data_IF_617704565228
#
_entry.id   IF_617704565228
#
_cell.length_a   1.000
_cell.length_b   1.000
_cell.length_c   1.000
_cell.angle_alpha   90.00
_cell.angle_beta   90.00
_cell.angle_gamma   90.00
#
_symmetry.space_group_name_H-M   'P 1'
#
loop_
_entity.id
_entity.type
_entity.pdbx_description
1 polymer ?
#
# COMPACT_ATOMS: atom_id res chain seq x y z
N UNK A 1 14.07 -16.92 -15.51
CA UNK A 1 14.72 -16.32 -14.12
C UNK A 1 14.10 -16.95 -12.98
N UNK A 2 14.75 -17.99 -11.98
CA UNK A 2 14.05 -19.01 -11.10
C UNK A 2 13.58 -18.06 -9.94
N UNK A 3 12.60 -18.36 -9.97
CA UNK A 3 11.41 -18.22 -9.53
C UNK A 3 11.77 -18.40 -7.60
N UNK A 4 12.08 -19.06 -7.54
CA UNK A 4 12.59 -19.83 -6.60
C UNK A 4 13.44 -18.89 -5.38
N UNK A 5 14.16 -18.09 -6.08
CA UNK A 5 15.26 -17.27 -5.00
C UNK A 5 15.30 -15.79 -5.74
N UNK A 6 13.92 -15.01 -5.85
CA UNK A 6 13.34 -13.72 -5.40
C UNK A 6 13.55 -13.56 -3.98
N UNK A 7 14.10 -12.49 -3.20
CA UNK A 7 14.39 -12.17 -2.24
C UNK A 7 12.70 -11.53 -1.70
N UNK A 8 12.53 -11.94 -0.29
CA UNK A 8 11.46 -11.14 0.37
C UNK A 8 11.19 -10.10 0.70
N UNK A 9 10.38 -9.17 0.79
CA UNK A 9 10.25 -8.15 1.44
C UNK A 9 8.73 -8.09 2.39
N UNK A 10 9.19 -7.89 3.89
CA UNK A 10 8.42 -8.11 4.55
C UNK A 10 8.43 -6.35 5.53
N UNK A 11 7.91 -6.10 6.67
CA UNK A 11 7.88 -5.23 7.36
C UNK A 11 9.71 -5.45 8.21
N UNK A 12 9.77 -6.30 8.30
CA UNK A 12 11.10 -6.40 9.29
C UNK A 12 12.31 -5.97 8.25
N UNK A 13 12.10 -7.07 6.95
CA UNK A 13 12.81 -6.53 5.92
C UNK A 13 13.14 -4.86 5.62
N UNK A 14 12.28 -4.41 5.45
CA UNK A 14 12.42 -2.55 5.51
C UNK A 14 13.23 -2.19 6.51
N UNK A 15 12.60 -2.52 7.71
CA UNK A 15 13.15 -1.95 9.11
C UNK A 15 15.01 -2.22 9.42
N UNK A 16 14.50 -3.49 8.75
CA UNK A 16 16.72 -3.62 8.63
C UNK A 16 17.24 -3.13 7.61
N UNK A 17 16.68 -2.65 6.96
CA UNK A 17 17.48 -2.17 5.15
C UNK A 17 18.88 -0.88 5.73
N UNK A 18 19.55 -1.56 5.31
CA UNK A 18 21.17 -1.06 5.35
C UNK A 18 21.14 0.49 4.37
N UNK A 19 20.22 0.34 3.77
CA UNK A 19 19.70 1.60 2.91
C UNK A 19 18.84 2.69 2.61
N UNK A 20 18.33 2.38 4.50
CA UNK A 20 17.61 3.62 4.13
C UNK A 20 17.62 4.06 6.24
N UNK A 21 17.06 4.87 5.83
CA UNK A 21 17.33 6.14 7.49
C UNK A 21 16.08 5.39 8.03
N UNK A 22 16.74 5.45 8.88
CA UNK A 22 15.42 4.38 10.19
C UNK A 22 14.70 5.74 10.65
N UNK A 23 15.13 6.89 10.30
CA UNK A 23 13.91 8.12 11.04
C UNK A 23 12.81 8.52 9.92
N UNK A 24 13.22 7.53 8.15
CA UNK A 24 12.23 7.77 7.44
C UNK A 24 11.37 6.94 7.16
N UNK A 25 11.26 5.73 8.13
CA UNK A 25 10.25 4.82 8.25
C UNK A 25 9.47 4.80 9.94
N UNK A 26 8.25 4.73 9.81
CA UNK A 26 7.29 4.82 10.92
C UNK A 26 6.57 3.08 10.97
N UNK A 27 7.38 2.25 12.16
CA UNK A 27 6.53 0.90 12.35
C UNK A 27 5.80 0.80 13.45
N UNK A 28 5.03 -0.06 13.61
CA UNK A 28 4.68 -0.53 14.89
C UNK A 28 4.51 -2.06 14.43
N UNK A 29 5.16 -2.93 15.66
CA UNK A 29 5.76 -4.24 15.75
C UNK A 29 5.82 -4.93 14.14
N UNK A 30 5.35 -5.41 13.53
CA UNK A 30 5.93 -5.87 12.86
C UNK A 30 4.61 -6.05 11.54
N UNK A 31 3.38 -5.42 11.82
CA UNK A 31 2.06 -4.77 11.54
C UNK A 31 1.68 -4.05 10.51
N UNK A 32 2.38 -3.15 10.67
CA UNK A 32 2.33 -1.15 9.34
C UNK A 32 4.11 -0.99 9.85
N UNK A 33 3.95 -0.26 8.53
CA UNK A 33 5.35 0.59 8.25
C UNK A 33 4.32 1.75 7.18
N UNK A 34 4.84 2.76 7.60
CA UNK A 34 4.42 3.99 6.59
C UNK A 34 6.50 4.59 6.61
N UNK A 35 6.23 4.94 4.97
CA UNK A 35 7.66 4.99 4.20
C UNK A 35 7.25 6.45 3.29
N UNK A 36 8.33 6.78 3.03
CA UNK A 36 8.19 8.01 1.70
C UNK A 36 9.18 7.67 0.89
N UNK A 37 9.16 8.40 -0.87
CA UNK A 37 9.54 7.64 -1.98
C UNK A 37 10.85 7.57 -2.64
N UNK A 38 11.89 8.23 -1.27
CA UNK A 38 13.16 7.55 -1.12
C UNK A 38 13.40 6.52 -0.63
N UNK A 39 12.74 6.03 0.53
CA UNK A 39 12.68 4.49 1.43
C UNK A 39 12.77 3.32 -0.09
N UNK A 40 11.26 3.95 -0.68
CA UNK A 40 11.01 2.84 -1.69
C UNK A 40 11.76 2.58 -2.74
N UNK A 41 12.06 3.48 -3.66
CA UNK A 41 13.46 3.52 -4.33
C UNK A 41 14.63 2.62 -4.26
N UNK A 42 15.16 2.30 -2.81
CA UNK A 42 16.08 1.87 -1.56
C UNK A 42 15.79 0.30 -1.42
N UNK A 43 14.41 0.67 -1.54
CA UNK A 43 14.08 -1.03 -1.17
C UNK A 43 13.77 -1.52 -1.94
N UNK A 44 13.30 -1.61 -3.11
CA UNK A 44 12.60 -2.53 -4.25
C UNK A 44 13.82 -2.38 -5.56
N UNK A 45 15.09 -2.04 -5.42
CA UNK A 45 15.83 -1.81 -6.43
C UNK A 45 16.36 -3.31 -7.55
N UNK A 46 15.74 -4.16 -7.06
CA UNK A 46 15.68 -5.59 -7.94
C UNK A 46 14.37 -6.04 -7.64
N UNK A 47 13.59 -6.97 -8.34
CA UNK A 47 12.96 -8.10 -8.18
C UNK A 47 12.56 -8.28 -6.54
N UNK A 48 11.18 -8.09 -5.85
CA UNK A 48 11.44 -8.49 -4.86
C UNK A 48 9.73 -9.14 -4.71
N UNK A 49 9.63 -10.07 -3.62
CA UNK A 49 8.35 -11.08 -3.91
C UNK A 49 7.90 -10.48 -2.51
N UNK A 50 6.98 -9.90 -2.31
CA UNK A 50 5.99 -8.94 -1.54
C UNK A 50 5.69 -10.12 -0.57
N UNK A 51 5.76 -9.74 1.12
CA UNK A 51 5.18 -10.26 2.29
C UNK A 51 4.37 -9.65 2.78
N UNK A 52 3.56 -8.42 2.24
CA UNK A 52 3.10 -7.28 2.75
C UNK A 52 2.13 -6.68 1.42
N UNK A 53 0.73 -6.33 2.35
CA UNK A 53 0.37 -5.23 1.11
C UNK A 53 0.74 -4.20 1.17
N UNK A 54 1.15 -3.69 0.14
CA UNK A 54 1.89 -1.71 -0.10
C UNK A 54 0.80 -1.16 -1.14
N UNK A 55 0.42 -0.43 -0.49
CA UNK A 55 -0.11 0.87 -0.81
C UNK A 55 0.63 2.38 -0.84
N UNK A 56 0.57 2.85 -2.39
CA UNK A 56 1.00 3.67 -2.83
C UNK A 56 0.41 5.40 -2.88
N UNK A 57 0.79 6.06 -3.03
CA UNK A 57 -0.29 7.44 -3.43
C UNK A 57 1.06 8.48 -4.09
N UNK A 58 1.01 8.74 -5.32
CA UNK A 58 1.64 9.10 -6.65
C UNK A 58 1.42 11.10 -5.91
N UNK A 59 2.18 11.53 -5.19
CA UNK A 59 2.24 13.38 -4.92
C UNK A 59 2.66 14.28 -6.19
N UNK A 60 4.05 13.74 -6.66
CA UNK A 60 4.49 14.59 -7.87
C UNK A 60 5.37 13.43 -8.52
N UNK A 61 5.50 13.85 -9.73
CA UNK A 61 6.05 13.31 -10.73
C UNK A 61 5.74 12.01 -11.22
N UNK A 62 6.35 10.92 -11.82
CA UNK A 62 5.86 9.63 -12.55
C UNK A 62 6.67 8.64 -11.99
N UNK A 63 6.44 7.48 -11.85
CA UNK A 63 6.82 6.07 -11.76
C UNK A 63 6.26 4.92 -12.77
N UNK A 64 7.56 3.91 -12.83
CA UNK A 64 6.95 2.79 -13.44
C UNK A 64 7.40 1.56 -12.29
N UNK A 65 6.63 0.89 -12.32
CA UNK A 65 7.03 -0.49 -11.30
C UNK A 65 6.28 -1.36 -12.14
N UNK A 66 6.86 -2.43 -12.36
CA UNK A 66 7.14 -3.71 -12.87
C UNK A 66 6.26 -4.74 -11.86
N UNK A 67 4.70 -5.57 -12.27
CA UNK A 67 4.11 -6.25 -10.92
C UNK A 67 3.71 -7.45 -11.48
N UNK A 68 4.35 -8.60 -11.40
CA UNK A 68 4.41 -9.99 -12.01
C UNK A 68 4.62 -10.24 -13.59
N UNK A 69 6.30 -9.35 -14.13
CA UNK A 69 6.21 -8.87 -15.39
C UNK A 69 5.41 -8.16 -16.38
N UNK A 70 4.04 -7.77 -15.80
CA UNK A 70 3.74 -6.17 -15.93
C UNK A 70 4.22 -5.10 -15.51
N UNK A 71 4.31 -4.22 -16.50
CA UNK A 71 4.67 -2.81 -16.16
C UNK A 71 3.04 -1.67 -16.19
N UNK A 72 3.42 -1.18 -15.39
CA UNK A 72 2.15 -0.29 -14.99
C UNK A 72 3.30 1.14 -14.75
N UNK A 73 2.40 2.54 -15.32
CA UNK A 73 2.42 3.65 -14.73
C UNK A 73 1.93 4.21 -13.92
N UNK A 74 2.84 5.01 -12.71
CA UNK A 74 1.81 5.67 -11.74
C UNK A 74 2.30 7.33 -12.04
N UNK A 75 1.18 8.12 -12.00
CA UNK A 75 1.39 9.35 -12.22
C UNK A 75 1.16 10.37 -11.00
N UNK A 76 1.31 11.46 -10.95
CA UNK A 76 1.12 12.50 -9.90
C UNK A 76 -1.08 12.24 -9.84
N UNK A 77 -1.43 12.10 -8.38
CA UNK A 77 -2.61 11.71 -7.89
C UNK A 77 -3.19 10.27 -8.39
N UNK A 78 -2.12 9.68 -9.15
CA UNK A 78 -2.71 8.11 -8.95
C UNK A 78 -1.93 6.95 -7.82
N UNK A 79 -2.54 6.29 -7.87
CA UNK A 79 -2.45 5.04 -6.48
C UNK A 79 -2.13 3.77 -6.90
N UNK A 80 -1.37 2.92 -6.44
CA UNK A 80 -0.95 1.45 -6.55
C UNK A 80 -0.97 0.98 -5.30
N UNK A 81 -1.62 -0.21 -5.69
CA UNK A 81 -1.79 -1.35 -4.88
C UNK A 81 -1.10 -2.87 -5.18
N UNK A 82 -0.46 -3.25 -4.08
CA UNK A 82 0.61 -4.37 -4.51
C UNK A 82 0.17 -5.34 -3.15
N UNK A 83 -0.34 -6.44 -3.47
CA UNK A 83 -0.60 -7.66 -2.74
C UNK A 83 0.30 -8.59 -2.21
N UNK A 84 0.22 -9.31 -1.09
CA UNK A 84 0.62 -9.95 -0.85
C UNK A 84 1.19 -11.13 -1.90
N UNK A 85 2.47 -11.49 -1.56
CA UNK A 85 3.19 -12.73 -2.92
C UNK A 85 3.04 -12.19 -3.98
N UNK A 86 3.04 -10.99 -4.87
CA UNK A 86 2.90 -10.55 -5.53
C UNK A 86 4.87 -10.42 -5.93
N UNK A 87 5.05 -10.11 -7.29
CA UNK A 87 6.74 -10.21 -7.87
C UNK A 87 6.79 -8.53 -8.04
N UNK A 88 7.38 -7.64 -7.16
CA UNK A 88 7.88 -6.20 -7.75
C UNK A 88 8.43 -5.70 -7.86
N UNK A 89 9.04 -4.59 -8.94
CA UNK A 89 10.25 -4.33 -9.10
C UNK A 89 10.32 -2.83 -9.60
N UNK A 90 11.25 -1.92 -8.93
CA UNK A 90 10.84 -0.32 -9.74
C UNK A 90 11.85 -0.35 -10.64
N UNK A 91 10.95 0.15 -12.20
CA UNK A 91 11.80 0.37 -13.25
C UNK A 91 12.54 2.09 -13.31
N UNK A 92 11.93 2.88 -13.53
CA UNK A 92 12.27 4.03 -13.53
C UNK A 92 11.13 4.86 -12.99
N UNK A 93 12.04 6.39 -12.00
CA UNK A 93 11.06 7.27 -11.67
C UNK A 93 11.86 8.73 -11.94
N UNK A 94 10.77 9.37 -12.42
CA UNK A 94 11.09 11.19 -12.61
C UNK A 94 11.73 11.52 -11.64
N UNK A 95 12.86 12.55 -11.34
CA UNK A 95 13.77 13.35 -10.61
C UNK A 95 12.63 13.65 -9.31
N UNK A 96 11.47 14.46 -9.76
CA UNK A 96 10.49 14.86 -9.34
C UNK A 96 9.50 13.97 -8.25
N UNK A 97 10.10 12.76 -8.66
CA UNK A 97 9.00 11.79 -7.79
C UNK A 97 8.91 11.95 -6.10
N UNK A 98 7.40 12.06 -5.98
CA UNK A 98 7.08 12.12 -4.10
C UNK A 98 6.09 11.30 -4.49
N UNK A 99 5.66 10.31 -3.25
CA UNK A 99 4.95 9.28 -2.79
C UNK A 99 5.17 8.73 -1.05
N UNK A 100 3.65 8.71 -0.74
CA UNK A 100 3.60 8.42 0.50
C UNK A 100 3.35 6.79 0.30
N UNK A 101 3.73 5.63 1.56
CA UNK A 101 3.35 4.47 1.52
C UNK A 101 2.91 4.03 2.39
N UNK A 102 2.01 2.83 2.23
CA UNK A 102 1.67 2.11 3.44
C UNK A 102 2.13 0.61 3.20
N UNK A 103 3.03 -0.04 4.15
CA UNK A 103 3.04 -1.57 4.33
C UNK A 103 1.72 -2.22 5.67
N UNK A 104 1.57 -3.04 5.26
CA UNK A 104 0.21 -4.18 5.94
C UNK A 104 0.63 -5.67 5.85
N UNK A 105 1.03 -6.01 7.36
CA UNK A 105 1.13 -7.67 7.01
C UNK A 105 -0.09 -8.16 7.27
N UNK A 106 0.50 -9.48 6.40
CA UNK A 106 -0.67 -10.09 6.17
C UNK A 106 -1.52 -10.79 7.30
N UNK A 107 -0.87 -10.86 8.73
CA UNK A 107 -1.57 -11.44 9.78
C UNK A 107 -2.70 -10.18 10.04
N UNK A 108 -2.22 -8.65 9.99
CA UNK A 108 -3.18 -7.53 10.16
C UNK A 108 -3.88 -7.40 9.20
N UNK A 109 -4.07 -7.86 7.78
CA UNK A 109 -5.00 -8.17 7.09
C UNK A 109 -5.96 -8.69 7.21
N UNK A 110 -6.15 -10.19 7.87
CA UNK A 110 -6.52 -11.37 7.86
C UNK A 110 -7.74 -10.62 9.86
N UNK A 111 -7.09 -9.93 10.19
CA UNK A 111 -8.30 -9.11 11.46
C UNK A 111 -9.10 -8.17 11.01
N UNK A 112 -9.00 -7.87 9.69
CA UNK A 112 -9.82 -6.63 8.85
C UNK A 112 -10.83 -7.30 8.91
N UNK A 113 -11.94 -6.47 9.00
CA UNK A 113 -13.59 -7.06 8.77
C UNK A 113 -13.55 -7.34 7.46
N UNK A 114 -14.27 -8.58 7.31
CA UNK A 114 -14.38 -9.43 5.85
C UNK A 114 -15.94 -8.29 5.32
N UNK A 115 -15.22 -7.32 4.18
CA UNK A 115 -16.57 -6.43 3.79
C UNK A 115 -17.02 -7.20 2.67
N UNK A 116 -18.26 -7.25 2.40
CA UNK A 116 -18.49 -7.54 1.26
C UNK A 116 -17.57 -8.70 -0.06
N UNK A 117 -17.51 -8.14 -1.00
CA UNK A 117 -16.99 -9.10 -2.22
C UNK A 117 -15.18 -8.85 -2.14
N UNK A 118 -14.58 -8.91 -0.93
CA UNK A 118 -12.81 -8.61 -0.52
C UNK A 118 -12.50 -9.67 -1.87
N UNK A 119 -12.63 -10.29 -2.02
CA UNK A 119 -12.13 -11.53 -2.84
C UNK A 119 -12.52 -11.14 -4.28
N UNK A 120 -13.51 -10.41 -5.26
CA UNK A 120 -13.77 -9.79 -6.22
C UNK A 120 -12.52 -8.51 -6.16
N UNK A 121 -12.74 -7.76 -5.02
CA UNK A 121 -11.72 -6.95 -5.11
C UNK A 121 -10.41 -7.36 -5.44
N UNK A 122 -9.83 -8.05 -4.65
CA UNK A 122 -8.18 -8.68 -4.56
C UNK A 122 -8.63 -9.16 -6.38
N UNK A 123 -9.24 -9.85 -6.99
CA UNK A 123 -9.31 -10.02 -8.77
C UNK A 123 -9.18 -8.79 -9.16
N UNK A 124 -9.81 -7.98 -8.89
CA UNK A 124 -9.52 -6.39 -9.46
C UNK A 124 -8.04 -6.00 -9.81
N UNK A 125 -7.87 -5.59 -8.60
CA UNK A 125 -6.27 -5.36 -7.97
C UNK A 125 -5.41 -6.07 -8.84
N UNK A 126 -5.30 -7.47 -8.77
CA UNK A 126 -4.40 -8.55 -9.55
C UNK A 126 -4.14 -7.73 -11.03
N UNK A 127 -5.64 -7.62 -11.67
CA UNK A 127 -5.36 -7.14 -13.34
C UNK A 127 -4.88 -5.33 -13.12
N UNK A 128 -5.43 -4.81 -12.27
CA UNK A 128 -5.53 -3.09 -12.23
C UNK A 128 -4.72 -2.43 -11.06
N UNK A 129 -3.98 -2.72 -10.35
CA UNK A 129 -3.18 -2.35 -9.38
C UNK A 129 -2.76 -0.85 -9.22
N UNK A 130 -3.05 -0.23 -10.39
CA UNK A 130 -2.78 1.50 -10.58
C UNK A 130 -4.06 1.98 -11.17
N UNK A 131 -4.33 3.24 -10.12
CA UNK A 131 -5.66 3.89 -11.05
C UNK A 131 -5.23 5.04 -10.16
N UNK A 132 -6.38 6.43 -10.83
CA UNK A 132 -6.22 7.48 -10.77
C UNK A 132 -7.04 8.01 -9.54
N UNK A 133 -6.67 8.74 -8.45
CA UNK A 133 -7.61 8.90 -7.76
C UNK A 133 -8.41 10.59 -7.90
N UNK A 134 -9.29 11.06 -7.26
CA UNK A 134 -9.92 12.39 -7.76
C UNK A 134 -9.18 13.08 -6.59
N UNK A 135 -9.34 14.68 -6.21
CA UNK A 135 -8.47 15.45 -5.50
C UNK A 135 -8.87 15.21 -4.15
N UNK A 136 -10.73 14.58 -4.01
CA UNK A 136 -11.06 14.32 -2.32
C UNK A 136 -10.16 12.62 -2.09
N UNK A 137 -10.22 11.82 -2.81
CA UNK A 137 -9.82 10.65 -2.64
C UNK A 137 -8.47 10.80 -2.33
N UNK A 138 -7.99 11.49 -2.69
CA UNK A 138 -5.98 12.09 -2.54
C UNK A 138 -6.08 12.34 -0.76
N UNK A 139 -6.59 13.59 -1.17
CA UNK A 139 -6.88 14.34 0.37
C UNK A 139 -7.21 13.48 1.48
N UNK A 140 -8.11 12.59 1.58
CA UNK A 140 -8.56 11.28 2.30
C UNK A 140 -7.23 10.22 2.99
N UNK A 141 -6.70 9.81 1.66
CA UNK A 141 -5.63 9.12 1.75
C UNK A 141 -4.39 9.87 2.31
N UNK A 142 -4.05 11.08 1.89
CA UNK A 142 -2.82 11.85 2.46
C UNK A 142 -3.74 11.98 4.21
N UNK A 143 -4.55 12.55 4.68
CA UNK A 143 -5.16 12.70 5.99
C UNK A 143 -4.86 11.59 6.59
N UNK A 144 -5.31 10.17 6.68
CA UNK A 144 -4.80 8.90 7.21
C UNK A 144 -3.77 8.53 7.39
N UNK A 145 -2.63 8.58 6.28
CA UNK A 145 -1.37 8.57 6.17
C UNK A 145 -0.78 9.44 7.26
N UNK A 146 -1.00 11.16 7.61
CA UNK A 146 -0.50 11.94 8.42
C UNK A 146 -0.73 11.97 9.23
N UNK A 147 -2.01 10.93 9.69
CA UNK A 147 -2.45 10.50 11.64
C UNK A 147 -2.09 9.58 11.58
N UNK A 148 -2.21 8.44 11.03
CA UNK A 148 -1.44 7.44 11.54
C UNK A 148 0.37 7.79 12.06
N UNK A 149 0.71 8.06 11.25
CA UNK A 149 2.50 8.70 11.35
C UNK A 149 2.58 9.76 12.35
N UNK A 150 1.67 10.13 12.44
CA UNK A 150 1.59 11.36 13.83
C UNK A 150 1.52 10.20 15.01
N UNK A 151 0.53 9.14 15.26
CA UNK A 151 0.08 8.18 16.22
C UNK A 151 1.56 6.95 16.38
N UNK A 152 2.10 6.56 14.97
CA UNK A 152 3.50 6.14 15.20
C UNK A 152 4.53 6.43 15.89
N UNK A 153 4.71 8.01 15.58
CA UNK A 153 5.78 8.50 16.34
C UNK A 153 5.34 8.78 17.72
N UNK A 154 4.19 8.61 18.38
CA UNK A 154 4.04 8.94 19.81
C UNK A 154 4.11 7.97 21.07
N UNK A 155 5.35 7.14 20.71
CA UNK A 155 6.03 6.83 21.17
C UNK A 155 5.82 6.19 23.19
N UNK A 156 4.91 7.18 23.76
CA UNK A 156 4.58 7.03 24.94
C UNK A 156 3.31 7.09 25.60
N UNK A 157 2.14 7.02 24.38
CA UNK A 157 1.22 6.64 24.62
C UNK A 157 0.40 5.78 25.01
N UNK A 158 -0.22 4.86 25.84
CA UNK A 158 -0.61 3.69 26.41
C UNK A 158 -0.91 3.19 25.35
N UNK A 159 -2.27 3.91 24.46
CA UNK A 159 -3.12 3.24 23.75
C UNK A 159 -2.82 3.36 22.04
N UNK A 160 -1.16 3.89 21.64
CA UNK A 160 -0.78 3.70 20.87
C UNK A 160 -1.23 3.15 19.54
N UNK A 161 -0.81 1.84 19.81
CA UNK A 161 -1.55 0.62 19.31
C UNK A 161 -2.69 0.57 18.81
N UNK A 162 -3.67 0.39 19.62
CA UNK A 162 -5.21 0.74 19.35
C UNK A 162 -6.25 1.65 18.65
N UNK A 163 -5.05 2.97 18.84
CA UNK A 163 -5.35 3.87 17.78
C UNK A 163 -4.92 3.77 16.76
N UNK A 164 -3.64 2.98 16.06
CA UNK A 164 -3.22 3.15 14.73
C UNK A 164 -3.96 1.70 14.61
N UNK A 165 -4.27 0.62 15.19
CA UNK A 165 -5.17 -0.47 14.47
C UNK A 165 -6.53 0.02 14.17
N UNK A 166 -7.39 1.02 15.24
CA UNK A 166 -8.46 1.64 14.87
C UNK A 166 -8.53 2.67 13.17
N UNK A 167 -7.53 3.18 13.12
CA UNK A 167 -6.64 4.26 12.23
C UNK A 167 -7.00 3.52 10.82
N UNK A 168 -6.07 2.31 10.91
CA UNK A 168 -5.75 1.31 9.63
C UNK A 168 -7.77 1.04 9.30
N UNK A 169 -8.20 -0.07 10.14
CA UNK A 169 -9.19 -0.11 9.83
C UNK A 169 -10.29 0.79 9.14
N UNK A 170 -10.39 2.15 9.79
CA UNK A 170 -11.26 3.24 8.80
C UNK A 170 -10.95 3.64 7.53
N UNK A 171 -9.23 3.27 7.39
CA UNK A 171 -8.60 3.52 6.27
C UNK A 171 -9.00 2.50 5.32
N UNK A 172 -9.08 1.33 5.98
CA UNK A 172 -9.46 -0.31 4.48
C UNK A 172 -10.70 0.19 4.37
N UNK A 173 -11.69 1.20 5.19
CA UNK A 173 -12.91 1.22 4.99
C UNK A 173 -13.17 2.10 3.88
N UNK A 174 -11.94 3.04 3.92
CA UNK A 174 -12.18 3.96 3.05
C UNK A 174 -11.37 3.54 1.51
N UNK A 175 -10.78 3.02 1.93
CA UNK A 175 -10.31 2.06 0.11
C UNK A 175 -11.52 1.54 -0.18
N UNK A 176 -12.61 0.69 0.49
CA UNK A 176 -13.48 -0.01 0.39
C UNK A 176 -13.89 1.00 -0.60
N UNK A 177 -14.58 2.02 -0.15
CA UNK A 177 -15.34 3.44 -1.07
C UNK A 177 -14.71 3.48 -2.19
N UNK A 178 -13.49 4.44 -2.35
CA UNK A 178 -12.40 4.56 -3.50
C UNK A 178 -12.83 3.05 -4.35
N UNK A 179 -12.44 1.95 -3.97
CA UNK A 179 -12.74 0.70 -4.93
C UNK A 179 -13.85 0.53 -5.30
N UNK A 180 -15.30 0.79 -4.52
CA UNK A 180 -16.21 0.66 -5.27
C UNK A 180 -16.44 2.12 -6.29
N UNK A 181 -15.92 2.91 -6.43
CA UNK A 181 -16.27 4.10 -7.16
C UNK A 181 -15.20 4.07 -8.29
N UNK A 182 -14.16 3.00 -8.67
CA UNK A 182 -13.54 3.08 -9.64
C UNK A 182 -13.88 1.45 -10.07
N UNK A 183 -13.78 0.77 -9.58
CA UNK A 183 -14.62 -0.63 -9.96
C UNK A 183 -16.24 -0.75 -10.32
N UNK A 184 -16.68 -0.31 -11.31
CA UNK A 184 -18.32 -0.50 -10.90
C UNK A 184 -19.36 -1.48 -11.47
N UNK A 185 -18.49 -2.92 -12.43
CA UNK A 185 -18.58 -3.64 -12.38
C UNK A 185 -19.01 -4.78 -11.38
N UNK A 186 -17.94 -4.90 -10.50
CA UNK A 186 -17.76 -5.53 -9.21
C UNK A 186 -19.20 -6.09 -8.37
N UNK A 187 -19.90 -5.02 -7.98
CA UNK A 187 -20.57 -4.65 -7.28
C UNK A 187 -22.24 -5.02 -8.07
N UNK A 188 -22.28 -5.29 -8.98
CA UNK A 188 -23.70 -5.49 -9.93
C UNK A 188 -24.73 -6.63 -9.92
N UNK A 189 -23.80 -7.38 -9.50
CA UNK A 189 -24.08 -9.07 -9.23
C UNK A 189 -24.89 -9.30 -7.98
N UNK A 190 -24.72 -8.27 -6.81
CA UNK A 190 -25.67 -8.28 -5.49
C UNK A 190 -26.85 -8.35 -5.15
N UNK A 191 -27.62 -7.37 -6.37
CA UNK A 191 -28.71 -6.45 -6.00
C UNK A 191 -29.92 -7.00 -6.94
N UNK A 192 -29.87 -8.30 -7.07
CA UNK A 192 -30.73 -8.62 -8.31
C UNK A 192 -31.63 -9.87 -8.06
N UNK A 193 -31.57 -10.44 -6.45
CA UNK A 193 -32.57 -11.40 -5.25
C UNK A 193 -33.09 -10.95 -4.23
N UNK A 194 -33.91 -9.79 -4.46
CA UNK A 194 -34.88 -9.59 -3.15
C UNK A 194 -36.19 -9.35 -4.19
#
# INVERSE_FOLDING_TARGET
MDIQNVPKVGISSVVHSKHIDADSIDVIDNDIALFDSESVISLYSGPSKLEVLTIGLCLEGEGTFNINLQDFQLSSGGMVIALPSQIIEHRQFSPDFKGIFFAVSKSLLETLPKVGNLLALFFYLKDYPCFSLTPNEQRTVQEYHTFIRKRLRSKGDLYRREVVLGLMQGFFFELCNIFNNHAPAVTSSVRSEE
#
